data_IF_044135428537
#
_entry.id   IF_044135428537
#
_cell.length_a   1.000
_cell.length_b   1.000
_cell.length_c   1.000
_cell.angle_alpha   90.00
_cell.angle_beta   90.00
_cell.angle_gamma   90.00
#
_symmetry.space_group_name_H-M   'P 1'
#
loop_
_entity.id
_entity.type
_entity.pdbx_description
1 polymer ?
#
# COMPACT_ATOMS: atom_id res chain seq x y z
N UNK A 1 -2.63 -10.99 9.44
CA UNK A 1 -1.61 -10.54 9.33
C UNK A 1 -0.46 -11.29 9.55
N UNK A 2 0.75 -11.50 9.13
CA UNK A 2 2.35 -12.12 9.71
C UNK A 2 3.15 -10.76 8.69
N UNK A 3 3.75 -10.45 9.90
CA UNK A 3 4.95 -9.73 9.64
C UNK A 3 6.26 -10.06 9.83
N UNK A 4 7.15 -9.67 9.10
CA UNK A 4 8.55 -10.06 8.97
C UNK A 4 9.24 -9.32 10.29
N UNK A 5 10.45 -9.99 10.27
CA UNK A 5 11.86 -8.80 11.37
C UNK A 5 11.97 -7.94 11.47
N UNK A 6 11.75 -7.29 12.58
CA UNK A 6 11.42 -5.47 12.75
C UNK A 6 12.87 -5.06 12.74
N UNK A 7 13.76 -5.99 12.81
CA UNK A 7 15.40 -5.41 12.60
C UNK A 7 15.62 -5.48 10.99
N UNK A 8 15.06 -6.29 10.06
CA UNK A 8 14.86 -6.36 8.66
C UNK A 8 14.43 -5.30 8.38
N UNK A 9 13.28 -4.73 8.69
CA UNK A 9 12.66 -3.60 8.14
C UNK A 9 13.23 -2.39 8.53
N UNK A 10 13.53 -2.01 10.12
CA UNK A 10 14.30 -0.34 10.75
C UNK A 10 15.89 -0.58 10.07
N UNK A 11 16.30 -1.31 9.13
CA UNK A 11 18.03 -1.15 9.33
C UNK A 11 17.82 -0.73 7.42
N UNK A 12 17.03 -1.26 6.87
CA UNK A 12 16.81 -0.77 5.48
C UNK A 12 16.91 0.46 5.06
N UNK A 13 17.89 0.99 3.95
CA UNK A 13 18.22 2.11 3.75
C UNK A 13 17.69 2.28 1.91
N UNK A 14 17.40 3.60 1.90
CA UNK A 14 18.07 4.77 2.47
C UNK A 14 17.09 5.30 3.74
N UNK A 15 15.76 3.97 4.26
CA UNK A 15 14.64 4.89 5.06
C UNK A 15 14.41 3.33 5.07
N UNK A 16 13.93 3.11 6.54
CA UNK A 16 13.21 1.76 6.87
C UNK A 16 11.84 1.35 5.73
N UNK A 17 12.34 0.45 5.62
CA UNK A 17 11.39 -0.32 4.19
C UNK A 17 11.58 -1.79 4.47
N UNK A 18 10.33 -2.32 4.33
CA UNK A 18 10.39 -4.30 4.00
C UNK A 18 9.12 -4.60 3.13
N UNK A 19 9.82 -5.63 2.54
CA UNK A 19 8.74 -6.53 1.37
C UNK A 19 8.62 -8.18 2.48
N UNK A 20 7.39 -8.59 2.54
CA UNK A 20 6.86 -9.24 2.74
C UNK A 20 5.80 -10.55 2.21
N UNK A 21 6.33 -11.47 1.93
CA UNK A 21 5.41 -13.18 0.69
C UNK A 21 4.70 -13.11 1.77
N UNK A 22 3.36 -13.21 1.38
CA UNK A 22 2.50 -14.51 1.81
C UNK A 22 1.74 -13.45 3.34
N UNK A 23 1.96 -12.29 3.50
CA UNK A 23 0.74 -11.34 4.78
C UNK A 23 -0.09 -12.19 5.39
N UNK A 24 -0.66 -12.86 4.19
CA UNK A 24 -2.21 -13.10 4.65
C UNK A 24 -2.43 -14.64 4.60
N UNK A 25 -2.99 -15.09 5.50
CA UNK A 25 -3.46 -16.74 5.93
C UNK A 25 -3.75 -16.71 4.52
N UNK A 26 -3.84 -18.19 3.47
CA UNK A 26 -3.73 -18.28 2.34
C UNK A 26 -5.42 -18.20 1.86
N UNK A 27 -6.41 -18.82 3.09
CA UNK A 27 -7.83 -19.14 2.74
C UNK A 27 -8.55 -17.73 2.87
N UNK A 28 -8.00 -16.67 3.16
CA UNK A 28 -8.14 -15.51 3.87
C UNK A 28 -7.77 -14.75 2.79
N UNK A 29 -6.92 -15.00 2.00
CA UNK A 29 -6.35 -13.91 0.72
C UNK A 29 -7.08 -14.53 -0.27
N UNK A 30 -7.69 -15.71 -0.67
CA UNK A 30 -8.35 -16.61 -1.77
C UNK A 30 -9.25 -15.74 -1.70
N UNK A 31 -10.14 -15.34 -0.42
CA UNK A 31 -11.67 -14.68 -0.54
C UNK A 31 -11.61 -13.03 -0.83
N UNK A 32 -10.40 -12.91 -0.01
CA UNK A 32 -9.99 -11.20 -0.52
C UNK A 32 -9.75 -11.58 -2.47
N UNK A 33 -8.93 -11.47 -2.65
CA UNK A 33 -8.92 -12.05 -4.07
C UNK A 33 -9.64 -12.06 -5.14
N UNK A 34 -10.60 -13.12 -4.97
CA UNK A 34 -12.20 -13.54 -5.17
C UNK A 34 -12.89 -12.52 -5.06
N UNK A 35 -13.33 -11.57 -4.23
CA UNK A 35 -14.14 -10.66 -3.98
C UNK A 35 -13.47 -9.13 -4.04
N UNK A 36 -12.28 -9.28 -4.79
CA UNK A 36 -11.61 -7.84 -5.33
C UNK A 36 -12.65 -7.07 -5.96
N UNK A 37 -12.94 -5.58 -5.47
CA UNK A 37 -14.21 -5.08 -5.99
C UNK A 37 -13.89 -4.55 -7.62
N UNK A 38 -14.95 -4.55 -9.02
CA UNK A 38 -15.37 -4.50 -9.35
C UNK A 38 -14.92 -3.03 -10.26
N UNK A 39 -14.75 -2.67 -11.22
CA UNK A 39 -14.77 -1.21 -11.44
C UNK A 39 -15.92 -0.45 -11.41
N UNK A 40 -16.32 0.28 -10.29
CA UNK A 40 -17.74 0.76 -10.72
C UNK A 40 -17.70 2.50 -10.74
N UNK A 41 -19.07 3.48 -9.91
CA UNK A 41 -19.05 4.39 -10.02
C UNK A 41 -18.33 4.82 -8.42
N UNK A 42 -18.11 4.12 -7.98
CA UNK A 42 -17.28 4.46 -6.71
C UNK A 42 -15.85 4.80 -6.82
N UNK A 43 -15.05 4.79 -7.80
CA UNK A 43 -14.38 4.25 -8.88
C UNK A 43 -14.20 5.54 -9.02
N UNK A 44 -12.09 6.70 -8.55
CA UNK A 44 -12.21 7.81 -9.18
C UNK A 44 -10.62 7.62 -9.72
N UNK A 45 -10.47 8.37 -10.63
CA UNK A 45 -9.13 8.76 -11.46
C UNK A 45 -8.24 9.29 -10.50
N UNK A 46 -7.06 9.01 -9.96
CA UNK A 46 -6.38 9.79 -9.41
C UNK A 46 -5.01 9.75 -10.49
N UNK A 47 -5.06 10.86 -11.55
CA UNK A 47 -4.53 10.96 -12.56
C UNK A 47 -3.69 12.65 -12.32
N UNK A 48 -2.29 12.69 -12.96
CA UNK A 48 -2.21 14.19 -13.04
C UNK A 48 -0.88 13.82 -13.68
N UNK A 49 0.05 14.84 -13.78
CA UNK A 49 1.24 14.74 -14.63
C UNK A 49 2.40 13.64 -14.18
N UNK A 50 2.53 13.97 -13.06
CA UNK A 50 3.07 12.41 -11.94
C UNK A 50 2.60 11.24 -11.71
N UNK A 51 1.57 10.86 -12.22
CA UNK A 51 0.68 10.09 -11.85
C UNK A 51 -0.75 9.47 -13.04
N UNK A 52 -0.62 7.97 -13.01
CA UNK A 52 -2.04 8.27 -13.45
C UNK A 52 -2.45 6.57 -12.72
N UNK A 53 -3.43 6.44 -11.60
CA UNK A 53 -4.21 4.99 -11.39
C UNK A 53 -5.57 5.25 -11.13
N UNK A 54 -6.51 4.27 -10.88
CA UNK A 54 -7.78 4.84 -10.54
C UNK A 54 -7.81 3.79 -9.05
N UNK A 55 -8.72 4.21 -8.11
CA UNK A 55 -8.72 4.53 -6.69
C UNK A 55 -10.03 4.32 -6.34
N UNK A 56 -10.22 3.49 -5.01
CA UNK A 56 -11.74 3.49 -3.94
C UNK A 56 -11.47 3.31 -3.18
N UNK A 57 -12.16 4.45 -2.36
CA UNK A 57 -12.42 4.57 -0.76
C UNK A 57 -12.74 3.45 -0.54
N UNK A 58 -12.60 2.80 0.64
CA UNK A 58 -13.46 2.07 1.35
C UNK A 58 -14.10 2.66 1.98
N UNK A 59 -15.88 2.12 2.11
CA UNK A 59 -17.26 2.48 2.24
C UNK A 59 -17.31 4.29 2.43
N UNK A 60 -17.47 4.92 3.16
CA UNK A 60 -17.77 6.51 3.21
C UNK A 60 -16.61 7.46 3.59
N UNK A 61 -14.94 5.97 4.25
CA UNK A 61 -14.07 6.88 4.54
C UNK A 61 -13.42 7.87 3.23
N UNK A 62 -12.69 8.84 3.61
CA UNK A 62 -11.98 9.59 2.54
C UNK A 62 -10.79 9.48 3.23
N UNK A 63 -9.90 10.38 2.14
CA UNK A 63 -8.01 9.78 2.72
C UNK A 63 -7.78 10.68 3.62
N UNK A 64 -8.76 11.46 4.75
CA UNK A 64 -8.30 12.08 5.90
C UNK A 64 -9.01 11.68 6.94
N UNK A 65 -10.03 11.01 6.57
CA UNK A 65 -11.16 10.50 7.72
C UNK A 65 -11.85 9.29 7.53
N UNK A 66 -11.36 8.10 8.85
CA UNK A 66 -11.63 6.90 8.46
C UNK A 66 -13.16 6.93 9.20
N UNK A 67 -13.99 6.11 8.61
CA UNK A 67 -15.43 6.04 9.36
C UNK A 67 -15.53 4.48 9.87
N UNK A 68 -15.39 3.96 11.07
CA UNK A 68 -15.93 2.78 11.17
C UNK A 68 -17.07 2.18 11.15
N UNK A 69 -16.92 1.88 9.84
CA UNK A 69 -18.18 1.11 9.30
C UNK A 69 -18.14 0.32 8.57
N UNK A 70 -19.00 -1.06 8.08
CA UNK A 70 -18.92 -1.98 6.85
C UNK A 70 -19.67 -1.04 5.41
N UNK A 71 -18.65 -1.69 4.33
CA UNK A 71 -19.24 -1.19 3.35
C UNK A 71 -19.78 -2.29 2.87
N UNK A 72 -21.30 -2.29 2.66
CA UNK A 72 -22.10 -2.97 2.41
C UNK A 72 -22.04 -3.83 1.13
N UNK A 73 -21.51 -2.70 0.26
CA UNK A 73 -21.32 -3.23 -1.27
C UNK A 73 -20.41 -4.21 -1.15
N UNK A 74 -19.21 -4.29 -0.28
CA UNK A 74 -18.10 -5.26 -0.20
C UNK A 74 -18.43 -6.63 1.08
N UNK A 75 -17.70 -7.56 -0.33
CA UNK A 75 -17.43 -9.10 0.76
C UNK A 75 -17.47 -8.57 2.36
N UNK A 76 -18.10 -9.74 3.41
CA UNK A 76 -17.48 -9.83 4.59
C UNK A 76 -15.85 -9.94 4.94
N UNK A 77 -15.04 -10.49 4.04
CA UNK A 77 -13.76 -10.59 4.29
C UNK A 77 -13.25 -9.31 4.15
N UNK A 78 -13.27 -8.46 3.09
CA UNK A 78 -13.12 -6.78 3.38
C UNK A 78 -13.28 -6.32 4.01
N UNK A 79 -14.29 -6.32 5.13
CA UNK A 79 -15.04 -5.59 6.09
C UNK A 79 -14.34 -5.90 7.22
N UNK A 80 -14.18 -7.04 7.35
CA UNK A 80 -12.75 -7.32 8.55
C UNK A 80 -11.40 -7.64 8.41
N UNK A 81 -11.06 -7.41 7.28
CA UNK A 81 -9.74 -6.65 6.87
C UNK A 81 -9.38 -5.54 7.31
N UNK A 82 -10.73 -4.43 7.31
CA UNK A 82 -10.87 -3.23 7.94
C UNK A 82 -10.77 -2.99 9.02
N UNK A 83 -11.46 -3.34 9.68
CA UNK A 83 -11.55 -3.43 11.11
C UNK A 83 -10.52 -4.46 11.37
N UNK A 84 -10.20 -5.36 11.27
CA UNK A 84 -8.46 -5.65 11.71
C UNK A 84 -7.80 -4.75 11.91
N UNK A 85 -7.20 -4.40 10.60
CA UNK A 85 -6.05 -3.25 10.43
C UNK A 85 -6.20 -1.52 11.19
N UNK A 86 -8.06 -1.62 11.65
CA UNK A 86 -8.21 -0.47 12.43
C UNK A 86 -8.10 -0.58 13.80
N UNK A 87 -7.60 -2.25 14.56
CA UNK A 87 -7.91 -2.51 15.84
C UNK A 87 -6.49 -1.77 16.44
N UNK A 88 -6.69 -2.28 17.58
CA UNK A 88 -5.60 -1.89 18.62
C UNK A 88 -4.57 -3.08 18.81
N UNK A 89 -5.24 -4.47 17.92
CA UNK A 89 -4.12 -5.64 17.71
C UNK A 89 -3.11 -5.24 16.85
N UNK A 90 -3.65 -4.91 15.63
CA UNK A 90 -3.21 -4.48 14.22
C UNK A 90 -1.96 -2.90 14.66
N UNK A 91 -2.46 -2.21 15.04
CA UNK A 91 -1.92 -0.98 15.51
C UNK A 91 -0.58 -1.18 16.93
N UNK A 92 -0.40 -2.02 17.62
CA UNK A 92 0.39 -2.94 18.51
C UNK A 92 1.39 -3.42 17.40
N UNK A 93 0.64 -4.61 16.82
CA UNK A 93 1.49 -4.95 15.72
C UNK A 93 2.81 -4.66 14.83
N UNK A 94 2.13 -3.42 14.66
CA UNK A 94 2.64 -2.20 13.57
C UNK A 94 3.80 -1.29 14.34
N UNK A 95 3.34 -1.03 15.53
CA UNK A 95 4.25 -0.40 15.96
C UNK A 95 5.74 -1.16 16.65
N UNK A 96 5.54 -2.34 16.90
CA UNK A 96 6.78 -3.61 17.28
C UNK A 96 7.43 -3.66 15.73
N UNK A 97 6.73 -3.78 14.63
CA UNK A 97 7.36 -3.83 13.52
C UNK A 97 8.29 -2.76 12.83
N UNK A 98 7.43 -1.81 13.33
CA UNK A 98 8.21 -0.38 12.66
C UNK A 98 8.73 0.10 13.45
N UNK A 99 8.97 0.02 14.62
CA UNK A 99 9.39 0.98 15.96
C UNK A 99 8.86 1.85 16.12
N UNK A 100 7.78 2.69 15.54
CA UNK A 100 7.02 3.63 15.64
C UNK A 100 5.97 3.94 16.51
N UNK A 101 5.84 4.87 17.20
CA UNK A 101 4.34 4.49 17.66
C UNK A 101 3.34 4.82 16.61
N UNK A 102 2.37 3.83 16.14
CA UNK A 102 1.40 3.44 15.38
C UNK A 102 0.07 3.32 15.67
N UNK A 103 -1.24 4.83 16.25
CA UNK A 103 -1.81 4.60 16.82
C UNK A 103 -3.69 4.57 16.33
N UNK A 104 -3.58 5.02 14.91
CA UNK A 104 -4.87 4.07 13.90
C UNK A 104 -4.56 3.91 12.58
N UNK A 105 -4.98 3.26 11.83
CA UNK A 105 -5.77 3.61 10.36
C UNK A 105 -6.42 5.05 10.00
N UNK A 106 -5.48 5.82 9.30
CA UNK A 106 -5.94 7.00 8.69
C UNK A 106 -6.41 6.74 6.96
N UNK A 107 -5.98 5.83 6.04
CA UNK A 107 -7.02 5.91 4.86
C UNK A 107 -6.59 4.50 4.49
N UNK A 108 -7.94 4.20 4.34
CA UNK A 108 -7.49 2.66 3.15
C UNK A 108 -8.17 2.69 1.82
N UNK A 109 -7.39 2.78 0.53
CA UNK A 109 -8.08 2.96 -0.25
C UNK A 109 -7.53 1.23 -0.98
N UNK A 110 -8.48 0.82 -2.26
CA UNK A 110 -8.50 -0.27 -2.92
C UNK A 110 -7.84 0.91 -4.34
N UNK A 111 -6.74 0.23 -5.01
CA UNK A 111 -5.60 0.71 -6.01
C UNK A 111 -5.69 -0.33 -7.31
N UNK A 112 -6.29 -0.15 -8.57
CA UNK A 112 -5.81 -0.28 -9.79
C UNK A 112 -5.25 0.25 -10.43
N UNK A 113 -3.52 -0.31 -10.91
CA UNK A 113 -2.83 0.28 -11.95
C UNK A 113 -3.52 -0.67 -12.74
N UNK A 114 -3.37 0.02 -14.10
CA UNK A 114 -3.47 -0.91 -15.56
C UNK A 114 -2.57 -0.40 -16.66
N UNK A 115 -2.36 -1.32 -17.99
CA UNK A 115 -1.23 -0.69 -18.77
C UNK A 115 -1.38 0.82 -19.07
N UNK A 116 -0.38 0.99 -18.94
CA UNK A 116 0.00 2.63 -19.58
C UNK A 116 -0.32 3.30 -17.82
N UNK A 117 -0.54 2.88 -16.54
CA UNK A 117 -0.94 3.59 -15.35
C UNK A 117 0.73 3.86 -14.69
N UNK A 118 1.35 4.92 -14.28
CA UNK A 118 2.96 5.08 -13.32
C UNK A 118 2.17 5.64 -12.38
N UNK A 119 3.39 5.76 -11.77
CA UNK A 119 3.76 6.69 -10.98
C UNK A 119 5.01 7.58 -10.26
N UNK A 120 5.26 8.74 -10.85
CA UNK A 120 6.82 9.26 -10.78
C UNK A 120 7.31 9.31 -9.30
N UNK A 121 8.90 8.95 -9.28
CA UNK A 121 9.37 8.71 -7.75
C UNK A 121 9.04 10.45 -6.95
N UNK A 122 8.17 9.87 -5.84
CA UNK A 122 8.03 11.29 -5.33
C UNK A 122 7.99 10.63 -3.60
N UNK A 123 8.14 11.83 -2.93
CA UNK A 123 7.46 11.57 -1.10
C UNK A 123 6.69 12.63 -0.62
N UNK A 124 6.08 12.27 0.14
CA UNK A 124 4.87 13.04 0.72
C UNK A 124 5.67 14.05 1.68
N UNK A 125 6.37 14.07 2.31
CA UNK A 125 7.13 15.02 3.30
C UNK A 125 7.97 15.91 3.22
N UNK A 126 8.55 16.33 1.56
CA UNK A 126 9.25 16.92 1.37
C UNK A 126 9.27 18.33 1.59
N UNK A 127 10.11 19.02 2.66
CA UNK A 127 10.00 20.71 3.30
C UNK A 127 9.13 20.49 4.64
N UNK A 128 8.23 19.18 5.03
CA UNK A 128 7.46 18.62 6.03
C UNK A 128 8.01 18.69 7.84
N UNK A 129 8.24 19.15 8.64
CA UNK A 129 9.06 19.08 10.21
C UNK A 129 8.12 17.84 10.58
N UNK A 130 9.12 16.70 11.10
CA UNK A 130 8.57 15.52 11.84
C UNK A 130 7.28 15.30 12.35
N UNK A 131 7.09 16.62 13.18
CA UNK A 131 5.89 16.40 14.11
C UNK A 131 4.85 17.04 13.58
N UNK A 132 5.01 17.77 12.09
CA UNK A 132 3.63 18.03 11.22
C UNK A 132 3.07 17.20 10.07
N UNK A 133 3.80 15.28 10.01
CA UNK A 133 3.75 14.80 9.30
C UNK A 133 2.17 14.10 9.46
N UNK A 134 1.35 14.50 8.34
CA UNK A 134 -0.13 13.26 8.58
C UNK A 134 -0.13 11.99 8.42
N UNK A 135 0.73 10.93 8.41
CA UNK A 135 1.12 9.90 8.31
C UNK A 135 2.86 9.36 8.90
N UNK A 136 2.56 8.40 9.44
CA UNK A 136 4.37 7.77 9.15
C UNK A 136 4.69 7.05 8.65
N UNK A 137 3.12 6.03 8.53
CA UNK A 137 3.80 4.53 7.50
C UNK A 137 2.82 4.41 7.00
N UNK A 138 3.12 4.04 5.53
CA UNK A 138 2.71 3.47 4.19
C UNK A 138 2.83 2.00 3.81
N UNK A 139 1.60 1.35 3.79
CA UNK A 139 1.60 -0.08 3.12
C UNK A 139 0.77 -0.34 1.48
N UNK A 140 1.43 -1.02 0.54
CA UNK A 140 0.78 -1.24 0.03
C UNK A 140 0.76 -3.12 0.02
N UNK A 141 -0.51 -3.80 -0.28
CA UNK A 141 -0.83 -5.57 -0.64
C UNK A 141 -1.27 -5.40 -1.72
N UNK A 142 -0.81 -6.94 -2.41
CA UNK A 142 -1.10 -6.70 -3.88
C UNK A 142 -1.67 -8.28 -4.04
N UNK A 143 -2.58 -7.96 -4.84
CA UNK A 143 -3.77 -9.28 -4.98
C UNK A 143 -3.94 -9.41 -6.80
N UNK A 144 -2.38 -9.51 -7.24
CA UNK A 144 -1.83 -9.38 -8.74
C UNK A 144 -1.95 -11.10 -9.36
N UNK A 145 -2.02 -11.71 -8.84
CA UNK A 145 -1.48 -13.30 -9.19
C UNK A 145 -1.52 -13.20 -10.19
N UNK A 146 -2.02 -13.02 -11.31
CA UNK A 146 -1.53 -12.95 -12.74
C UNK A 146 -0.91 -12.19 -13.32
N UNK A 147 -0.18 -11.42 -12.38
CA UNK A 147 1.35 -10.48 -12.69
C UNK A 147 2.45 -11.35 -13.46
N UNK A 148 3.03 -11.10 -14.30
CA UNK A 148 4.26 -12.03 -14.98
C UNK A 148 5.24 -12.23 -13.70
N UNK A 149 5.78 -13.27 -13.61
CA UNK A 149 6.31 -14.01 -12.31
C UNK A 149 8.04 -13.21 -12.63
N UNK A 150 8.60 -12.43 -11.61
CA UNK A 150 9.81 -11.82 -11.73
C UNK A 150 9.85 -9.97 -12.56
N UNK A 151 8.09 -9.92 -13.23
CA UNK A 151 8.14 -8.58 -14.18
C UNK A 151 8.68 -7.74 -12.68
N UNK A 152 8.95 -6.79 -13.22
CA UNK A 152 8.72 -5.13 -12.31
C UNK A 152 7.23 -4.77 -12.40
N UNK A 153 6.84 -4.29 -11.29
CA UNK A 153 5.72 -3.35 -11.48
C UNK A 153 4.96 -3.42 -9.89
N UNK A 154 5.62 -3.69 -8.86
CA UNK A 154 5.58 -3.21 -7.58
C UNK A 154 5.75 -1.62 -7.22
N UNK A 155 5.61 -1.57 -6.24
CA UNK A 155 5.85 0.27 -5.40
C UNK A 155 7.25 0.07 -5.35
N UNK A 156 8.02 0.69 -6.06
CA UNK A 156 9.37 0.27 -5.95
C UNK A 156 10.14 1.73 -4.57
N UNK A 157 11.36 1.60 -4.27
CA UNK A 157 12.23 2.23 -3.44
C UNK A 157 13.28 2.91 -4.12
N UNK A 158 13.55 4.15 -4.05
CA UNK A 158 14.37 4.65 -4.58
C UNK A 158 15.35 5.58 -3.64
N UNK A 159 16.59 6.11 -4.02
CA UNK A 159 17.54 7.14 -3.34
C UNK A 159 17.10 8.60 -3.64
N UNK A 160 16.48 8.74 -4.40
CA UNK A 160 15.85 10.00 -5.02
C UNK A 160 15.21 10.53 -5.86
N UNK A 161 14.88 11.49 -6.29
CA UNK A 161 13.41 12.17 -7.79
C UNK A 161 13.99 11.17 -9.32
N UNK A 162 14.49 10.11 -9.09
CA UNK A 162 15.25 9.30 -10.68
C UNK A 162 15.12 7.93 -10.07
N UNK A 163 14.39 7.37 -11.38
CA UNK A 163 14.42 6.02 -11.34
C UNK A 163 15.58 5.16 -11.76
N UNK A 164 16.10 5.59 -12.11
CA UNK A 164 17.64 4.96 -12.04
C UNK A 164 18.48 4.72 -10.33
N UNK A 165 17.56 6.07 -9.58
CA UNK A 165 18.23 5.16 -8.10
C UNK A 165 17.09 4.60 -7.64
N UNK A 166 16.41 3.76 -7.96
CA UNK A 166 15.85 2.68 -7.91
C UNK A 166 16.93 1.63 -7.00
N UNK A 167 17.02 1.60 -6.07
CA UNK A 167 17.07 0.27 -5.28
C UNK A 167 16.19 -1.38 -4.94
N UNK A 168 15.03 -0.70 -4.89
CA UNK A 168 14.67 -1.95 -4.65
C UNK A 168 13.24 -1.92 -5.62
N UNK A 169 12.44 -3.23 -6.18
CA UNK A 169 11.28 -3.12 -6.64
C UNK A 169 10.67 -4.56 -6.40
N UNK A 170 9.51 -5.12 -5.85
CA UNK A 170 9.22 -5.66 -5.66
C UNK A 170 8.34 -6.57 -6.81
N UNK A 171 8.90 -7.77 -7.39
CA UNK A 171 8.64 -8.62 -8.48
C UNK A 171 7.76 -9.96 -8.33
N UNK A 172 7.37 -10.21 -7.50
CA UNK A 172 6.22 -10.98 -6.72
C UNK A 172 5.27 -10.19 -6.45
N UNK A 173 3.69 -10.13 -6.69
CA UNK A 173 2.44 -9.33 -6.70
C UNK A 173 1.72 -10.25 -6.31
N UNK A 174 1.65 -11.32 -6.17
CA UNK A 174 0.54 -12.23 -5.30
C UNK A 174 0.63 -12.15 -4.13
N UNK A 175 -0.39 -11.92 -3.03
CA UNK A 175 -0.07 -12.50 -1.66
C UNK A 175 0.77 -11.90 -1.08
N UNK A 176 1.84 -10.53 -1.48
CA UNK A 176 2.90 -10.00 -1.14
C UNK A 176 2.49 -8.51 -0.84
N UNK A 177 3.02 -8.14 0.39
CA UNK A 177 3.35 -6.25 0.51
C UNK A 177 4.40 -5.75 0.46
N UNK A 178 4.38 -4.56 0.48
CA UNK A 178 5.48 -3.55 0.60
C UNK A 178 5.09 -2.32 1.84
N UNK A 179 5.67 -2.06 2.41
CA UNK A 179 5.75 -0.93 3.55
C UNK A 179 6.66 -0.53 3.90
N UNK A 180 6.64 0.89 3.81
CA UNK A 180 7.65 2.20 4.64
C UNK A 180 7.85 3.50 5.34
N UNK A 181 8.45 3.35 5.97
CA UNK A 181 8.25 4.84 7.27
C UNK A 181 8.14 5.97 5.91
N UNK A 182 7.20 6.73 6.55
CA UNK A 182 7.24 7.91 5.65
C UNK A 182 8.43 9.40 6.75
N UNK A 183 9.42 9.26 5.61
CA UNK A 183 9.89 10.56 6.04
C UNK A 183 10.67 11.81 4.97
N UNK A 184 10.78 12.60 4.85
CA UNK A 184 10.78 13.59 3.56
C UNK A 184 11.94 12.62 2.25
N UNK A 185 12.61 11.52 2.85
CA UNK A 185 13.31 11.19 1.68
C UNK A 185 12.64 9.87 1.25
N UNK A 186 11.62 9.47 2.15
CA UNK A 186 10.93 8.11 1.49
C UNK A 186 10.54 8.16 -0.16
N UNK A 187 11.44 8.48 -0.92
CA UNK A 187 11.12 8.37 -2.10
C UNK A 187 10.96 6.99 -3.09
N UNK A 188 9.48 7.28 -3.19
CA UNK A 188 9.19 5.78 -3.63
C UNK A 188 7.92 5.97 -5.17
N UNK A 189 7.89 4.87 -5.84
CA UNK A 189 6.99 5.16 -7.03
C UNK A 189 6.47 4.00 -7.82
N UNK A 190 6.30 4.04 -9.04
CA UNK A 190 5.35 2.93 -9.73
C UNK A 190 6.35 3.22 -11.46
N UNK A 191 6.78 1.80 -11.84
CA UNK A 191 6.92 2.02 -13.29
C UNK A 191 5.77 2.22 -14.03
N UNK A 192 5.87 2.63 -15.52
CA UNK A 192 5.14 2.19 -16.44
C UNK A 192 4.70 1.42 -16.61
N UNK A 193 3.15 1.03 -16.03
CA UNK A 193 2.78 -0.38 -16.60
C UNK A 193 2.79 -0.79 -18.05
N UNK A 194 3.69 -1.72 -18.55
CA UNK A 194 3.64 -2.38 -19.98
C UNK A 194 2.89 -3.24 -19.91
N UNK A 195 2.09 -4.31 -19.04
CA UNK A 195 1.43 -5.26 -19.47
C UNK A 195 -0.16 -4.93 -19.42
N UNK A 196 -0.39 -5.85 -20.01
CA UNK A 196 -2.02 -6.15 -19.80
C UNK A 196 -2.80 -6.30 -19.17
N UNK A 197 -2.19 -6.84 -18.24
CA UNK A 197 -2.64 -7.37 -16.83
C UNK A 197 -2.75 -6.35 -15.90
N UNK A 198 -4.16 -6.09 -15.74
CA UNK A 198 -4.34 -5.22 -14.06
C UNK A 198 -3.52 -5.27 -13.08
N UNK A 199 -2.94 -4.40 -12.21
CA UNK A 199 -2.06 -4.74 -11.00
C UNK A 199 -3.46 -4.57 -9.46
N UNK A 200 -4.11 -4.96 -9.35
CA UNK A 200 -5.00 -4.81 -7.49
C UNK A 200 -4.48 -4.69 -7.15
N UNK A 201 -4.32 -3.70 -5.93
CA UNK A 201 -3.62 -3.32 -4.30
C UNK A 201 -4.72 -3.10 -3.50
N UNK A 202 -4.06 -3.01 -2.55
CA UNK A 202 -4.76 -2.25 -1.27
C UNK A 202 -3.39 -1.07 -1.06
N UNK A 203 -4.48 0.28 -0.64
CA UNK A 203 -2.89 0.77 -0.13
C UNK A 203 -3.48 1.85 1.14
N UNK A 204 -2.85 1.62 2.56
CA UNK A 204 -3.09 2.32 3.89
C UNK A 204 -2.01 2.81 4.39
N UNK A 205 -2.38 4.30 4.68
CA UNK A 205 -1.75 4.55 5.89
C UNK A 205 -2.18 4.58 7.21
N UNK A 206 -0.95 4.33 7.74
CA UNK A 206 -1.00 4.80 9.28
C UNK A 206 -0.41 5.42 10.43
N UNK A 207 -1.37 6.19 11.37
CA UNK A 207 -0.93 7.63 12.26
C UNK A 207 0.07 7.05 13.23
#
# INVERSE_FOLDING_TARGET
IILGESQTFQKNQPFPYGFIKNPINEKFYEELYKTYPSVDDKWYSADDYTRSSIKRHFGRCKANNIIDEDDTSLSEYWNLLFHYLNSKEATEKMSEYTGLKVTKLRSFNFVLNRKGDFNLPHSHHVGIKPEDYEYKFTVLIYFAKDWPKGAPGGTYISEGEDESTIIFEPTDLDNSWICFSETPNSWHGSRYMTHDVPRPSIQFTMV
#
